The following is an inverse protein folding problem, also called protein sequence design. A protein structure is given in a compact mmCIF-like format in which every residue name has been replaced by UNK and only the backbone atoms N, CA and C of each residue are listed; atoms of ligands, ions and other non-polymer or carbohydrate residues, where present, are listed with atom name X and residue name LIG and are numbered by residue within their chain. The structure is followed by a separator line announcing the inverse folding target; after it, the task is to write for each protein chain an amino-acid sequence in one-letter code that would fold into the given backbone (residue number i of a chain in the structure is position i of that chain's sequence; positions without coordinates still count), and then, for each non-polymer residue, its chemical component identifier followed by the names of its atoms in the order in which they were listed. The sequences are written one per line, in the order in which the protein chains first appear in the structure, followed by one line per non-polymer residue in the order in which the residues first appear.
data_IF_464118171510
#
_entry.id   IF_464118171510
#
_cell.length_a   1.000
_cell.length_b   1.000
_cell.length_c   1.000
_cell.angle_alpha   90.00
_cell.angle_beta   90.00
_cell.angle_gamma   90.00
#
_symmetry.space_group_name_H-M   'P 1'
#
loop_
_entity.id
_entity.type
_entity.pdbx_description
1 polymer ?
#
# COMPACT_ATOMS: atom_id res chain seq x y z
N UNK A 1 -71.23 9.41 -16.32
CA UNK A 1 -69.71 9.32 -17.01
C UNK A 1 -68.87 8.79 -15.72
N UNK A 2 -68.35 7.83 -15.55
CA UNK A 2 -67.36 7.04 -14.53
C UNK A 2 -65.99 7.42 -14.66
N UNK A 3 -65.40 7.79 -14.27
CA UNK A 3 -63.75 7.50 -14.85
C UNK A 3 -62.99 6.74 -14.18
N UNK A 4 -62.66 5.82 -15.17
CA UNK A 4 -61.66 4.98 -14.57
C UNK A 4 -60.36 5.32 -14.19
N UNK A 5 -59.92 5.58 -13.35
CA UNK A 5 -58.32 6.15 -13.09
C UNK A 5 -57.28 4.72 -13.07
N UNK A 6 -56.43 4.61 -14.18
CA UNK A 6 -55.77 3.40 -14.42
C UNK A 6 -54.54 3.87 -13.66
N UNK A 7 -54.24 3.35 -12.22
CA UNK A 7 -53.27 3.04 -11.37
C UNK A 7 -52.38 1.87 -12.18
N UNK A 8 -51.15 2.83 -12.89
CA UNK A 8 -50.31 2.18 -12.95
C UNK A 8 -48.84 1.98 -12.02
N UNK A 9 -48.93 0.19 -11.72
CA UNK A 9 -47.80 0.05 -10.74
C UNK A 9 -46.73 0.24 -11.22
N UNK A 10 -45.85 0.66 -11.55
CA UNK A 10 -44.54 0.74 -11.33
C UNK A 10 -43.85 -0.01 -10.23
N UNK A 11 -43.42 -1.69 -11.03
CA UNK A 11 -42.39 -2.51 -10.08
C UNK A 11 -41.20 -2.13 -10.18
N UNK A 12 -40.46 -1.73 -9.60
CA UNK A 12 -38.91 -1.85 -9.73
C UNK A 12 -38.61 -2.76 -9.85
N UNK A 13 -37.96 -3.43 -10.71
CA UNK A 13 -36.87 -4.47 -10.70
C UNK A 13 -35.50 -4.27 -10.02
N UNK A 14 -35.50 -4.24 -9.18
CA UNK A 14 -34.53 -4.20 -8.33
C UNK A 14 -33.25 -5.58 -8.96
N UNK A 15 -32.63 -5.22 -9.90
CA UNK A 15 -31.06 -6.24 -10.13
C UNK A 15 -30.25 -6.49 -8.84
N UNK A 16 -30.20 -7.95 -8.40
CA UNK A 16 -29.86 -8.07 -7.29
C UNK A 16 -28.28 -8.18 -8.33
N UNK A 17 -27.64 -7.11 -8.18
CA UNK A 17 -25.90 -8.16 -8.48
C UNK A 17 -25.80 -9.25 -8.06
N UNK A 18 -25.66 -10.15 -8.59
CA UNK A 18 -24.69 -11.48 -7.98
C UNK A 18 -23.43 -11.05 -7.88
N UNK A 19 -23.32 -11.39 -6.66
CA UNK A 19 -21.87 -11.11 -5.57
C UNK A 19 -20.58 -11.74 -6.81
N UNK A 20 -19.61 -11.36 -7.01
CA UNK A 20 -18.29 -12.10 -7.89
C UNK A 20 -18.22 -13.59 -7.20
N UNK A 21 -18.61 -14.74 -7.48
CA UNK A 21 -17.91 -15.84 -7.64
C UNK A 21 -16.72 -16.73 -8.39
N UNK A 22 -15.68 -16.65 -7.70
CA UNK A 22 -14.42 -16.90 -8.07
C UNK A 22 -14.56 -18.39 -7.87
N UNK A 23 -15.29 -18.83 -7.41
CA UNK A 23 -15.27 -20.61 -7.52
C UNK A 23 -14.63 -21.51 -6.69
N UNK A 24 -13.92 -21.12 -5.63
CA UNK A 24 -12.21 -21.69 -5.18
C UNK A 24 -11.38 -21.12 -5.89
N UNK A 25 -11.06 -20.57 -7.09
CA UNK A 25 -10.05 -20.14 -7.48
C UNK A 25 -8.95 -19.70 -6.26
N UNK A 26 -7.93 -20.46 -6.72
CA UNK A 26 -6.23 -20.09 -5.98
C UNK A 26 -5.75 -18.98 -6.96
N UNK A 27 -5.66 -17.72 -6.23
CA UNK A 27 -4.67 -16.03 -6.83
C UNK A 27 -3.91 -16.11 -6.28
N UNK A 28 -2.60 -15.92 -7.13
CA UNK A 28 -1.36 -15.89 -6.59
C UNK A 28 -1.10 -14.40 -6.51
N UNK A 29 -0.17 -14.00 -5.38
CA UNK A 29 -0.09 -13.18 -4.73
C UNK A 29 1.30 -12.46 -4.75
N UNK A 30 2.11 -11.60 -5.61
CA UNK A 30 3.38 -10.82 -5.25
C UNK A 30 2.91 -9.43 -3.83
N UNK A 31 4.18 -9.90 -3.09
CA UNK A 31 4.25 -8.88 -2.08
C UNK A 31 5.58 -8.70 -1.76
N UNK A 32 6.28 -7.70 -1.63
CA UNK A 32 7.56 -7.04 -1.08
C UNK A 32 7.67 -7.36 0.28
N UNK A 33 7.46 -8.80 1.01
CA UNK A 33 7.15 -9.20 2.60
C UNK A 33 8.13 -8.17 3.59
N UNK A 34 9.02 -6.77 3.08
CA UNK A 34 9.89 -5.82 3.82
C UNK A 34 9.13 -5.00 4.32
N UNK A 35 7.71 -5.04 4.29
CA UNK A 35 6.92 -3.29 4.60
C UNK A 35 6.12 -3.48 5.54
N UNK A 36 6.37 -4.18 7.05
CA UNK A 36 5.56 -3.24 7.67
C UNK A 36 4.91 -2.24 8.72
N UNK A 37 3.39 -1.79 8.78
CA UNK A 37 2.77 -3.40 8.52
C UNK A 37 1.75 -3.57 7.85
N UNK A 38 1.88 -2.88 6.09
CA UNK A 38 1.21 -3.83 5.22
C UNK A 38 1.63 -4.86 4.87
N UNK A 39 3.21 -5.43 4.83
CA UNK A 39 3.09 -6.77 4.54
C UNK A 39 4.35 -7.12 5.34
N UNK A 40 5.25 -8.44 6.03
CA UNK A 40 5.97 -8.18 6.27
C UNK A 40 6.31 -9.97 7.15
N UNK A 41 7.37 -10.59 6.86
CA UNK A 41 7.31 -12.01 7.22
C UNK A 41 7.66 -11.99 9.45
N UNK A 42 6.12 -12.77 9.56
CA UNK A 42 6.30 -12.77 10.84
C UNK A 42 7.28 -13.85 11.61
N UNK A 43 7.63 -14.12 13.04
CA UNK A 43 9.09 -15.07 13.76
C UNK A 43 9.01 -16.38 13.17
N UNK A 44 7.06 -16.68 12.88
CA UNK A 44 7.35 -18.44 12.33
C UNK A 44 7.52 -18.40 10.81
N UNK A 45 7.76 -17.14 10.06
CA UNK A 45 8.40 -17.37 8.92
C UNK A 45 6.65 -16.91 7.90
N UNK A 46 5.54 -17.17 8.40
CA UNK A 46 4.72 -16.52 7.71
C UNK A 46 4.67 -15.10 6.81
N UNK A 47 3.91 -15.04 5.97
CA UNK A 47 3.60 -13.57 5.48
C UNK A 47 2.33 -12.75 6.08
N UNK A 48 2.59 -11.83 6.99
CA UNK A 48 1.74 -11.61 7.37
C UNK A 48 1.38 -9.63 7.36
N UNK A 49 0.21 -9.59 7.85
CA UNK A 49 -0.14 -7.88 7.74
C UNK A 49 -1.28 -7.34 7.06
N UNK A 50 -1.40 -5.97 6.68
CA UNK A 50 -2.82 -5.08 6.51
C UNK A 50 -3.12 -5.87 5.34
N UNK A 51 -2.33 -5.72 3.93
CA UNK A 51 -2.53 -5.91 2.60
C UNK A 51 -3.06 -7.97 2.47
N UNK A 52 -2.17 -8.62 3.55
CA UNK A 52 -2.60 -9.83 3.46
C UNK A 52 -3.88 -10.11 4.09
N UNK A 53 -4.25 -9.59 5.21
CA UNK A 53 -5.71 -9.13 5.48
C UNK A 53 -6.49 -8.79 4.27
N UNK A 54 -6.85 -7.90 4.10
CA UNK A 54 -7.28 -7.17 3.00
C UNK A 54 -7.27 -8.27 1.91
N UNK A 55 -6.70 -8.57 1.66
CA UNK A 55 -6.45 -10.09 0.20
C UNK A 55 -7.38 -10.89 0.82
N UNK A 56 -6.92 -11.75 2.07
CA UNK A 56 -7.88 -12.43 2.52
C UNK A 56 -9.52 -12.28 2.86
N UNK A 57 -9.45 -11.02 3.48
CA UNK A 57 -11.40 -10.68 3.67
C UNK A 57 -11.66 -10.47 2.22
N UNK A 58 -11.60 -9.96 1.07
CA UNK A 58 -11.54 -9.82 -0.03
C UNK A 58 -12.19 -11.51 -0.98
N UNK A 59 -11.35 -12.16 -0.58
CA UNK A 59 -10.97 -13.83 -0.84
C UNK A 59 -12.45 -14.69 -0.26
N UNK A 60 -12.56 -14.14 0.64
CA UNK A 60 -13.76 -14.67 1.97
C UNK A 60 -15.07 -14.21 1.19
N UNK A 61 -15.53 -13.33 0.08
CA UNK A 61 -16.48 -12.68 -0.32
C UNK A 61 -16.70 -13.13 -1.88
N UNK A 62 -15.50 -13.20 -2.32
CA UNK A 62 -15.34 -13.31 -3.89
C UNK A 62 -15.58 -15.07 -4.08
N UNK A 63 -15.09 -15.59 -3.19
CA UNK A 63 -14.84 -17.09 -3.14
C UNK A 63 -13.43 -17.56 -3.91
N UNK A 64 -12.08 -17.08 -3.25
CA UNK A 64 -11.05 -17.39 -3.92
C UNK A 64 -10.55 -17.45 -2.83
N UNK A 65 -8.80 -18.11 -2.85
CA UNK A 65 -7.94 -18.59 -2.11
C UNK A 65 -6.67 -18.11 -2.24
N UNK A 66 -6.45 -16.80 -1.16
CA UNK A 66 -4.93 -16.18 -1.82
C UNK A 66 -3.92 -17.10 -1.30
N UNK A 67 -3.03 -16.85 -2.44
CA UNK A 67 -1.24 -17.54 -1.70
C UNK A 67 -0.48 -16.78 -2.16
N UNK A 68 0.20 -16.11 -1.09
CA UNK A 68 1.14 -14.98 -1.36
C UNK A 68 2.94 -15.53 -1.46
N UNK A 69 2.97 -14.73 -2.48
CA UNK A 69 4.71 -15.11 -2.89
C UNK A 69 5.27 -13.82 -2.59
N UNK A 70 6.70 -13.66 -1.76
CA UNK A 70 8.01 -12.94 -1.57
C UNK A 70 8.27 -12.03 -2.74
N UNK A 71 8.32 -11.48 -3.46
CA UNK A 71 9.04 -10.49 -4.29
C UNK A 71 9.52 -9.41 -4.05
N UNK A 72 10.93 -9.25 -4.21
CA UNK A 72 11.78 -7.71 -4.22
C UNK A 72 11.18 -6.84 -5.31
N UNK A 73 10.43 -5.38 -4.42
CA UNK A 73 9.95 -4.65 -5.30
C UNK A 73 10.36 -4.22 -6.39
N UNK A 74 11.60 -3.95 -6.69
CA UNK A 74 12.01 -3.37 -7.91
C UNK A 74 11.90 -4.35 -9.22
N UNK A 75 11.79 -5.75 -8.66
CA UNK A 75 11.32 -6.85 -9.68
C UNK A 75 9.66 -7.03 -10.23
N UNK A 76 8.71 -6.35 -8.83
CA UNK A 76 7.26 -6.92 -8.67
C UNK A 76 6.78 -6.38 -9.98
N UNK A 77 6.63 -5.41 -10.49
CA UNK A 77 5.92 -5.17 -11.89
C UNK A 77 6.32 -5.77 -13.09
N UNK A 78 7.75 -6.27 -13.27
CA UNK A 78 8.20 -6.75 -14.36
C UNK A 78 7.34 -8.42 -13.77
N UNK A 79 7.34 -9.00 -12.92
CA UNK A 79 7.29 -10.37 -12.41
C UNK A 79 5.59 -10.33 -12.87
N UNK A 80 4.66 -9.44 -12.34
CA UNK A 80 3.01 -9.70 -13.03
C UNK A 80 3.53 -9.33 -14.26
N UNK A 81 3.90 -8.80 -14.91
CA UNK A 81 3.43 -8.63 -16.25
C UNK A 81 4.05 -9.96 -17.17
N UNK A 82 4.85 -10.90 -16.97
CA UNK A 82 5.35 -12.09 -16.90
C UNK A 82 4.69 -13.01 -16.75
N UNK A 83 3.60 -12.77 -15.82
CA UNK A 83 2.63 -14.10 -14.92
C UNK A 83 3.17 -14.99 -14.00
N UNK A 84 4.24 -14.41 -13.21
CA UNK A 84 4.69 -14.95 -12.31
C UNK A 84 3.71 -15.17 -10.87
N UNK A 85 3.00 -14.40 -10.76
CA UNK A 85 1.42 -14.28 -9.96
C UNK A 85 0.60 -13.71 -10.78
N UNK A 86 -0.62 -13.72 -10.09
CA UNK A 86 -1.81 -12.96 -11.03
C UNK A 86 -2.05 -11.53 -10.50
N UNK A 87 -1.72 -11.64 -8.93
CA UNK A 87 -1.90 -9.35 -8.37
C UNK A 87 -0.97 -9.15 -7.13
N UNK A 88 -0.44 -8.13 -7.32
CA UNK A 88 -0.01 -7.97 -6.25
C UNK A 88 -0.64 -6.85 -5.46
N UNK A 89 -0.24 -7.33 -3.95
CA UNK A 89 -0.84 -6.42 -2.72
C UNK A 89 0.24 -6.06 -2.05
N UNK A 90 1.33 -5.31 -2.16
CA UNK A 90 2.26 -4.54 -1.69
C UNK A 90 2.42 -3.63 -1.31
N UNK A 91 1.34 -2.41 -0.89
CA UNK A 91 1.82 -1.06 -0.46
C UNK A 91 1.71 -0.15 -1.47
N UNK A 92 1.38 -0.78 -3.08
CA UNK A 92 1.26 0.14 -4.20
C UNK A 92 0.61 1.19 -4.39
N UNK A 93 1.16 2.22 -4.64
CA UNK A 93 0.83 3.92 -4.90
C UNK A 93 0.19 3.45 -6.37
N UNK A 94 -0.98 3.85 -6.58
CA UNK A 94 -1.38 4.25 -7.96
C UNK A 94 -0.83 4.77 -8.56
N UNK A 95 -0.01 5.03 -9.52
CA UNK A 95 0.41 6.38 -10.74
C UNK A 95 0.17 5.68 -12.05
N UNK A 96 0.00 7.31 -12.44
CA UNK A 96 -0.17 7.41 -13.64
C UNK A 96 0.93 6.60 -14.95
N UNK A 97 2.10 6.64 -14.13
CA UNK A 97 2.97 5.79 -14.72
C UNK A 97 2.83 3.98 -14.67
N UNK A 98 2.76 4.18 -13.51
CA UNK A 98 2.38 2.58 -13.18
C UNK A 98 1.30 1.92 -13.97
N UNK A 99 0.07 2.85 -14.15
CA UNK A 99 -0.72 2.46 -14.83
C UNK A 99 -0.92 2.54 -16.41
N UNK A 100 0.16 3.02 -17.02
CA UNK A 100 0.39 2.48 -18.46
C UNK A 100 0.72 1.02 -18.64
N UNK A 101 1.21 -0.09 -17.53
CA UNK A 101 1.59 -1.52 -18.11
C UNK A 101 0.77 -2.15 -17.24
N UNK A 102 0.49 -1.80 -15.79
CA UNK A 102 -0.84 -2.29 -15.22
C UNK A 102 -1.84 -1.92 -14.85
N UNK A 103 -3.33 -2.66 -13.96
CA UNK A 103 -4.36 -2.25 -13.97
C UNK A 103 -4.30 -2.08 -12.44
N UNK A 104 -4.86 -1.17 -11.88
CA UNK A 104 -5.16 -1.18 -10.49
C UNK A 104 -6.50 -1.78 -10.20
N UNK A 105 -6.63 -1.87 -8.99
CA UNK A 105 -8.18 -1.60 -8.32
C UNK A 105 -8.65 -0.38 -7.99
N UNK A 106 -9.78 -0.44 -7.40
CA UNK A 106 -10.25 0.85 -6.71
C UNK A 106 -9.09 1.10 -5.53
N UNK A 107 -9.07 2.57 -4.88
CA UNK A 107 -7.97 2.90 -3.73
C UNK A 107 -8.93 1.82 -2.75
N UNK A 108 -8.08 1.33 -1.94
CA UNK A 108 -8.22 0.76 -0.42
C UNK A 108 -7.74 1.48 0.54
N UNK A 109 -6.71 2.18 0.34
CA UNK A 109 -6.26 3.43 1.49
C UNK A 109 -5.41 4.66 0.94
N UNK A 110 -5.16 5.62 1.67
CA UNK A 110 -4.58 6.34 1.18
C UNK A 110 -3.42 6.91 1.85
N UNK A 111 -1.64 6.87 1.53
CA UNK A 111 -0.75 6.89 2.61
C UNK A 111 -0.21 8.64 2.51
N UNK A 112 0.73 9.08 3.42
CA UNK A 112 1.46 10.02 3.50
C UNK A 112 2.71 9.94 3.47
N UNK A 113 3.44 10.93 2.88
CA UNK A 113 4.84 10.85 3.03
C UNK A 113 5.80 11.20 4.03
N UNK A 114 6.87 10.80 4.54
CA UNK A 114 7.37 11.38 5.72
C UNK A 114 8.86 11.38 5.87
N UNK A 115 9.32 11.80 6.44
CA UNK A 115 11.06 11.46 7.05
C UNK A 115 11.01 11.52 8.10
N UNK A 116 11.76 10.13 8.06
CA UNK A 116 12.36 9.50 9.34
C UNK A 116 13.75 9.69 9.89
N UNK A 117 14.16 10.15 10.77
CA UNK A 117 15.37 10.86 11.04
C UNK A 117 15.69 10.49 12.76
N UNK A 118 17.18 10.36 13.31
CA UNK A 118 17.54 10.02 14.59
C UNK A 118 16.98 10.88 15.24
N UNK A 119 16.90 10.74 16.53
CA UNK A 119 16.27 11.49 17.44
C UNK A 119 17.12 12.10 17.92
N UNK A 120 18.39 12.45 17.98
CA UNK A 120 19.47 13.44 17.82
C UNK A 120 19.16 15.08 16.36
N UNK A 121 18.77 14.01 15.46
CA UNK A 121 18.66 14.98 14.51
C UNK A 121 17.22 15.82 14.08
N UNK A 122 16.29 15.66 15.43
CA UNK A 122 15.02 15.69 15.09
C UNK A 122 14.89 17.50 15.58
N UNK A 123 13.42 17.61 15.45
CA UNK A 123 13.00 19.40 15.44
C UNK A 123 13.54 20.58 14.08
N UNK A 124 13.92 19.97 13.03
CA UNK A 124 14.91 20.34 11.91
C UNK A 124 13.37 20.22 10.34
N UNK A 125 12.91 21.41 10.28
CA UNK A 125 11.83 21.54 9.30
C UNK A 125 12.43 20.78 8.12
N UNK A 126 11.10 20.17 7.10
CA UNK A 126 12.14 19.82 6.03
C UNK A 126 12.11 20.89 5.19
N UNK A 127 11.95 21.82 4.99
CA UNK A 127 12.33 23.35 4.11
C UNK A 127 14.25 23.66 4.47
N UNK A 128 14.30 23.39 5.65
CA UNK A 128 15.75 23.50 6.18
C UNK A 128 16.47 22.27 6.00
N UNK A 129 16.24 21.46 6.10
CA UNK A 129 16.65 19.77 5.70
C UNK A 129 17.00 19.86 4.44
N UNK A 130 16.32 20.05 3.52
CA UNK A 130 16.22 20.45 2.05
C UNK A 130 17.37 21.35 1.45
N UNK A 131 17.40 22.63 2.68
CA UNK A 131 17.84 23.51 2.02
C UNK A 131 20.06 23.36 2.09
N UNK A 132 19.51 22.25 3.54
CA UNK A 132 21.05 21.98 3.83
C UNK A 132 22.02 21.11 2.73
N UNK A 133 22.61 21.82 1.70
CA UNK A 133 23.48 21.25 0.81
C UNK A 133 24.24 20.14 1.45
N UNK A 134 24.69 19.34 2.14
CA UNK A 134 24.91 18.86 2.70
C UNK A 134 24.67 17.01 3.24
N UNK A 135 23.01 17.64 3.37
CA UNK A 135 21.55 16.51 4.02
C UNK A 135 22.00 15.19 2.53
N UNK A 136 22.13 14.23 3.13
CA UNK A 136 21.70 12.97 1.88
C UNK A 136 20.25 12.44 2.96
N UNK A 137 19.18 11.62 1.66
CA UNK A 137 18.54 11.22 2.44
C UNK A 137 18.34 9.65 1.36
N UNK A 138 17.77 8.39 2.31
CA UNK A 138 17.66 7.62 1.90
C UNK A 138 16.14 6.90 0.91
N UNK A 139 16.08 6.38 0.40
CA UNK A 139 14.58 5.71 -0.07
C UNK A 139 14.84 4.07 -0.47
N UNK A 140 13.42 3.68 -0.56
CA UNK A 140 13.47 2.14 -1.22
C UNK A 140 13.46 2.39 -2.58
N UNK A 141 14.28 2.13 -3.83
CA UNK A 141 14.49 1.75 -5.57
C UNK A 141 13.25 1.96 -5.76
N UNK A 142 12.59 2.93 -6.54
CA UNK A 142 11.27 2.46 -7.72
C UNK A 142 10.51 2.98 -6.15
N UNK A 143 10.41 3.32 -5.40
CA UNK A 143 9.20 3.93 -5.25
C UNK A 143 8.66 5.20 -5.18
N UNK A 144 7.34 5.95 -4.69
CA UNK A 144 6.95 7.24 -4.70
C UNK A 144 7.43 8.07 -4.22
N UNK A 145 8.40 7.19 -2.78
CA UNK A 145 9.24 8.08 -1.95
C UNK A 145 10.46 8.22 -2.82
N UNK A 146 11.36 7.90 -3.41
CA UNK A 146 12.21 7.39 -3.68
C UNK A 146 12.43 8.87 -5.15
N UNK A 147 11.06 9.09 -5.75
CA UNK A 147 11.28 10.36 -7.09
C UNK A 147 10.54 11.41 -6.35
N UNK A 148 9.80 11.25 -4.72
CA UNK A 148 9.88 12.49 -4.07
C UNK A 148 10.91 13.00 -3.86
N UNK A 149 12.43 12.21 -3.15
CA UNK A 149 13.09 12.61 -2.84
C UNK A 149 13.97 12.71 -3.57
N UNK A 150 14.26 12.36 -4.78
CA UNK A 150 14.59 12.72 -5.70
C UNK A 150 14.27 14.42 -6.36
N UNK A 151 13.02 14.45 -6.30
CA UNK A 151 12.59 16.06 -6.43
C UNK A 151 13.01 17.16 -5.59
N UNK A 152 12.70 16.86 -4.48
CA UNK A 152 13.23 17.45 -3.34
C UNK A 152 14.88 17.54 -2.95
N UNK A 153 15.49 16.70 -2.82
CA UNK A 153 16.46 17.05 -2.52
C UNK A 153 17.99 16.83 -3.57
N UNK A 154 17.67 16.34 -4.67
CA UNK A 154 18.02 16.15 -6.22
C UNK A 154 19.20 14.44 -6.03
N UNK A 155 19.13 14.34 -7.29
CA UNK A 155 20.17 12.39 -6.93
C UNK A 155 21.31 12.80 -6.63
N UNK A 156 21.89 13.47 -6.34
CA UNK A 156 23.46 13.37 -6.04
C UNK A 156 23.16 13.34 -4.31
N UNK A 157 22.00 13.33 -3.62
CA UNK A 157 21.83 13.59 -2.69
C UNK A 157 20.76 12.39 -2.20
N UNK A 158 20.44 11.60 -2.75
CA UNK A 158 19.51 10.26 -3.08
C UNK A 158 20.34 9.12 -3.19
N UNK A 159 20.06 8.28 -1.82
CA UNK A 159 20.80 7.01 -1.58
C UNK A 159 19.71 5.97 -1.51
N UNK A 160 19.83 5.17 -3.16
CA UNK A 160 18.94 4.29 -3.00
C UNK A 160 19.48 2.94 -2.53
N UNK A 161 18.19 1.72 -1.98
CA UNK A 161 18.50 1.04 -1.02
C UNK A 161 17.22 -0.25 -1.54
N UNK A 162 17.77 -1.04 -1.47
CA UNK A 162 16.84 -2.28 -1.94
C UNK A 162 15.19 -3.08 -0.74
N UNK A 163 15.20 -2.15 0.07
CA UNK A 163 14.68 -2.50 1.21
C UNK A 163 14.48 -1.17 2.24
N UNK A 164 13.36 -0.89 2.35
CA UNK A 164 13.50 -0.12 3.72
C UNK A 164 13.94 0.12 4.95
N UNK A 165 14.34 -1.33 5.16
CA UNK A 165 14.86 -1.66 6.69
C UNK A 165 16.16 -1.43 6.40
N UNK A 166 16.77 -1.44 4.85
CA UNK A 166 18.47 -1.39 4.59
C UNK A 166 18.62 0.38 4.75
N UNK A 167 17.65 0.99 4.09
CA UNK A 167 17.46 2.41 4.29
C UNK A 167 17.56 3.22 5.89
N UNK A 168 16.92 2.48 6.63
CA UNK A 168 16.90 2.48 7.77
C UNK A 168 17.47 1.89 8.92
N UNK A 169 18.94 1.08 8.21
CA UNK A 169 19.96 1.08 9.00
C UNK A 169 21.10 1.68 8.60
N UNK A 170 20.87 2.49 7.14
CA UNK A 170 22.15 3.25 7.21
C UNK A 170 21.60 4.84 7.75
N UNK A 171 19.85 5.14 8.20
CA UNK A 171 20.01 6.40 9.41
C UNK A 171 20.52 6.05 10.07
N UNK A 172 20.19 4.78 10.75
CA UNK A 172 21.06 4.64 12.61
C UNK A 172 22.47 4.81 12.56
N UNK A 173 23.19 3.69 11.30
CA UNK A 173 24.81 4.33 11.08
C UNK A 173 25.11 5.70 11.27
N UNK A 174 23.88 6.40 10.31
CA UNK A 174 24.72 7.92 10.17
C UNK A 174 25.00 8.14 8.53
N UNK A 175 24.67 7.28 7.40
CA UNK A 175 25.23 6.95 6.45
C UNK A 175 24.34 7.59 5.76
N UNK A 176 23.34 8.27 6.21
CA UNK A 176 22.25 8.85 5.40
C UNK A 176 21.74 9.70 6.62
N UNK A 177 20.91 11.40 6.54
CA UNK A 177 20.47 11.90 7.47
C UNK A 177 18.98 11.58 8.00
N UNK A 178 18.20 11.28 6.87
CA UNK A 178 16.98 11.14 6.62
C UNK A 178 16.13 9.85 6.12
N UNK A 179 15.42 9.22 5.78
CA UNK A 179 14.61 8.12 4.92
C UNK A 179 13.20 8.75 4.82
N UNK A 180 12.95 8.60 3.48
CA UNK A 180 11.52 9.09 3.03
C UNK A 180 11.09 7.93 2.88
N UNK A 181 9.97 8.15 3.38
CA UNK A 181 8.79 6.50 3.45
C UNK A 181 7.86 6.96 4.04
N UNK A 182 6.61 6.26 3.99
CA UNK A 182 5.00 6.40 4.31
C UNK A 182 4.91 6.50 5.98
N UNK A 183 4.53 7.30 6.14
CA UNK A 183 4.00 7.37 7.33
C UNK A 183 3.96 6.46 8.24
N UNK A 184 3.06 5.65 8.19
CA UNK A 184 2.56 4.14 9.21
C UNK A 184 3.99 3.11 8.86
N UNK A 185 4.56 2.95 7.53
CA UNK A 185 5.71 2.49 7.34
C UNK A 185 6.85 2.70 8.96
N UNK A 186 6.98 4.03 8.70
CA UNK A 186 7.96 5.09 9.30
C UNK A 186 7.31 4.78 10.74
N UNK A 187 6.17 4.81 11.18
CA UNK A 187 6.29 4.80 12.65
C UNK A 187 6.08 3.34 13.46
N UNK A 188 5.91 2.26 12.21
CA UNK A 188 6.31 0.91 12.54
C UNK A 188 8.01 0.94 13.34
N UNK A 189 8.94 1.35 11.87
CA UNK A 189 10.44 1.57 12.35
C UNK A 189 10.50 2.42 13.26
N UNK A 190 9.95 3.51 13.48
CA UNK A 190 9.59 4.06 14.95
C UNK A 190 9.86 3.36 15.87
N UNK A 191 8.47 2.60 16.33
CA UNK A 191 8.40 1.25 17.52
C UNK A 191 9.58 0.26 17.45
N UNK A 192 10.04 0.00 16.45
CA UNK A 192 10.90 -0.85 16.45
C UNK A 192 12.50 -0.64 17.24
N UNK A 193 13.03 0.95 16.39
CA UNK A 193 13.82 1.60 17.11
C UNK A 193 13.67 2.26 18.09
N UNK A 194 13.07 2.14 18.96
CA UNK A 194 12.37 3.17 20.10
C UNK A 194 13.65 3.98 20.64
N UNK A 195 13.54 5.58 20.58
CA UNK A 195 14.55 5.86 21.41
C UNK A 195 15.62 6.11 19.91
N UNK A 196 16.03 5.50 19.15
CA UNK A 196 16.69 5.54 18.16
C UNK A 196 16.20 6.21 16.76
N UNK A 197 15.09 6.48 16.60
CA UNK A 197 14.67 7.14 15.02
C UNK A 197 13.38 7.47 15.78
N UNK A 198 12.82 8.49 14.91
CA UNK A 198 11.27 9.09 14.90
C UNK A 198 11.33 9.67 14.02
N UNK A 199 9.99 9.78 13.55
CA UNK A 199 9.03 10.71 12.50
C UNK A 199 8.80 11.72 13.16
N UNK A 200 9.81 12.93 12.28
CA UNK A 200 9.83 13.80 12.60
C UNK A 200 8.80 15.03 12.02
N UNK A 201 9.28 14.83 10.42
CA UNK A 201 8.39 15.07 9.21
C UNK A 201 7.46 14.48 8.70
N UNK A 202 6.02 14.80 8.42
CA UNK A 202 4.75 14.24 7.64
C UNK A 202 4.35 15.05 6.99
N UNK A 203 3.20 14.62 6.52
CA UNK A 203 2.23 14.91 5.15
C UNK A 203 3.07 15.67 4.22
N UNK A 204 4.05 14.98 3.93
CA UNK A 204 4.73 15.43 2.53
C UNK A 204 3.67 15.09 1.13
N UNK A 205 3.18 14.24 0.78
CA UNK A 205 2.16 14.04 -0.34
C UNK A 205 1.83 12.86 0.81
N UNK A 206 0.29 13.27 -0.66
CA UNK A 206 -0.52 11.97 -0.40
C UNK A 206 -0.75 11.06 -1.88
N UNK A 207 -0.62 9.44 -1.33
CA UNK A 207 -0.81 8.85 -2.36
C UNK A 207 -1.48 7.16 -2.33
N UNK A 208 -2.45 7.07 -2.97
CA UNK A 208 -3.79 6.62 -3.44
C UNK A 208 -2.83 5.01 -3.36
N UNK A 209 -3.19 4.17 -2.13
CA UNK A 209 -3.19 2.20 -2.64
C UNK A 209 -4.01 1.52 -3.29
N UNK A 210 -3.33 0.83 -4.06
CA UNK A 210 -4.29 -0.40 -4.89
C UNK A 210 -3.68 -1.61 -5.01
N UNK A 211 -4.19 -2.74 -4.97
CA UNK A 211 -4.01 -3.77 -5.82
C UNK A 211 -3.96 -3.69 -7.22
N UNK A 212 -3.08 -4.49 -7.59
CA UNK A 212 -2.53 -4.04 -9.26
C UNK A 212 -2.52 -5.89 -9.89
N UNK A 213 -2.88 -5.42 -11.21
CA UNK A 213 -3.24 -6.62 -11.54
C UNK A 213 -2.54 -6.62 -13.25
N UNK A 214 -2.67 -7.67 -14.12
CA UNK A 214 -2.23 -7.78 -15.98
C UNK A 214 -3.40 -6.76 -16.24
N UNK A 215 -2.93 -5.88 -17.09
CA UNK A 215 -4.13 -5.31 -17.98
C UNK A 215 -5.33 -6.01 -18.62
N UNK A 216 -5.97 -5.93 -18.65
CA UNK A 216 -7.62 -7.01 -18.79
C UNK A 216 -7.37 -8.10 -17.94
N UNK A 217 -6.84 -8.34 -16.85
CA UNK A 217 -7.32 -9.13 -15.82
C UNK A 217 -8.85 -9.39 -15.52
N UNK A 218 -9.08 -10.93 -15.57
CA UNK A 218 -10.47 -11.14 -14.91
C UNK A 218 -10.73 -10.43 -13.54
N UNK A 219 -9.47 -10.62 -12.86
CA UNK A 219 -9.81 -10.71 -11.39
C UNK A 219 -10.21 -9.07 -11.36
N UNK A 220 -10.05 -8.12 -11.75
CA UNK A 220 -9.94 -6.55 -11.19
C UNK A 220 -12.03 -6.05 -10.62
N UNK A 221 -12.67 -6.61 -11.83
CA UNK A 221 -13.80 -6.18 -11.24
C UNK A 221 -14.01 -7.08 -9.97
N UNK A 222 -14.01 -8.17 -10.16
CA UNK A 222 -14.39 -9.38 -8.71
C UNK A 222 -13.77 -8.85 -7.63
N UNK A 223 -12.48 -8.10 -7.45
CA UNK A 223 -11.76 -7.75 -6.63
C UNK A 223 -12.02 -6.22 -5.94
N UNK A 224 -12.47 -5.65 -6.90
CA UNK A 224 -13.60 -4.13 -6.74
C UNK A 224 -14.64 -4.70 -5.74
N UNK A 225 -15.47 -5.78 -6.40
CA UNK A 225 -16.61 -5.82 -5.59
C UNK A 225 -16.41 -6.55 -4.09
N UNK A 226 -15.37 -7.07 -4.29
CA UNK A 226 -15.09 -7.64 -2.56
C UNK A 226 -14.96 -6.63 -1.84
N UNK A 227 -13.93 -5.80 -2.72
CA UNK A 227 -13.61 -4.86 -1.56
C UNK A 227 -14.73 -3.65 -1.33
N UNK A 228 -15.34 -2.99 -2.28
CA UNK A 228 -16.76 -2.42 -2.13
C UNK A 228 -17.19 -3.39 -0.79
N UNK A 229 -17.86 -4.59 -1.25
CA UNK A 229 -18.57 -5.32 0.11
C UNK A 229 -18.08 -5.08 1.75
N UNK A 230 -16.69 -5.54 1.86
CA UNK A 230 -15.84 -5.40 2.85
C UNK A 230 -15.90 -3.81 3.46
N UNK A 231 -16.04 -2.70 2.33
CA UNK A 231 -15.60 -1.13 3.01
C UNK A 231 -17.64 -1.12 3.39
N UNK A 232 -18.09 -1.81 3.01
CA UNK A 232 -19.62 -1.29 3.47
C UNK A 232 -19.91 -2.32 4.62
N UNK A 233 -19.60 -3.08 5.33
CA UNK A 233 -19.48 -3.68 6.23
C UNK A 233 -19.10 -3.75 7.21
N UNK A 234 -17.81 -2.71 7.21
CA UNK A 234 -16.84 -2.21 8.18
C UNK A 234 -15.70 -3.19 8.59
N UNK A 235 -15.20 -4.46 7.83
CA UNK A 235 -14.43 -5.04 7.81
C UNK A 235 -12.98 -4.31 7.62
N UNK A 236 -13.26 -3.09 6.10
CA UNK A 236 -12.14 -2.62 5.77
C UNK A 236 -11.55 -1.46 6.88
N UNK A 237 -12.90 -0.65 7.70
CA UNK A 237 -12.24 -0.38 8.83
C UNK A 237 -11.82 -1.10 10.03
N UNK A 238 -12.05 -1.83 10.38
CA UNK A 238 -11.55 -2.64 11.18
C UNK A 238 -10.28 -3.21 11.07
N UNK A 239 -9.68 -3.67 10.01
CA UNK A 239 -8.57 -4.08 9.60
C UNK A 239 -7.53 -2.96 9.62
N UNK A 240 -7.63 -1.38 9.52
CA UNK A 240 -7.38 -0.21 9.11
C UNK A 240 -6.67 -0.25 10.85
N UNK A 241 -8.01 -0.48 11.81
CA UNK A 241 -7.90 -0.11 13.12
C UNK A 241 -7.01 -1.13 13.79
N UNK A 242 -6.77 -2.22 13.29
CA UNK A 242 -5.87 -3.82 13.76
C UNK A 242 -4.46 -3.38 13.31
N UNK A 243 -3.95 -2.68 12.08
CA UNK A 243 -3.02 -2.88 11.57
C UNK A 243 -2.36 -1.20 11.80
N UNK A 244 -2.71 -0.24 11.73
CA UNK A 244 -2.44 1.37 11.68
C UNK A 244 -2.29 2.08 13.15
N UNK A 245 -3.22 1.34 13.92
CA UNK A 245 -3.53 2.27 15.10
C UNK A 245 -2.66 1.70 16.08
N UNK A 246 -1.71 2.00 16.03
CA UNK A 246 -1.05 1.60 17.37
C UNK A 246 -1.76 2.15 18.86
N UNK A 247 -1.81 0.85 19.47
CA UNK A 247 -2.57 1.01 20.72
C UNK A 247 -1.54 2.36 21.61
N UNK A 248 -2.15 2.94 22.83
CA UNK A 248 -1.58 3.51 23.68
C UNK A 248 -1.16 2.85 25.10
#
# INVERSE_FOLDING_TARGET
MIRRTLVLLLTALTAVALAADLGGRIVTVGTDSTYPPFEFVAEDGTIVGFDVDLVNAICERINCVAEFQSTAWDGIIPALAAGEFDMIASGMSITAERAQVIEFSDPYHVVTQAVAVRVEDAGVAFDELVADGGTTVGAQTGTTNAYFAEEAFGRDRLNLYDTFAQAVQALLNGDVRGVVIDEVPADAFAAEYAGQLVVDIRGLGEDPLGMAFQIGSDLVDAFNEGLAEIAADGTLDALKLKWFVTGD
#
